data_IF_633111677776
#
_entry.id   IF_633111677776
#
_cell.length_a   1.000
_cell.length_b   1.000
_cell.length_c   1.000
_cell.angle_alpha   90.00
_cell.angle_beta   90.00
_cell.angle_gamma   90.00
#
_symmetry.space_group_name_H-M   'P 1'
#
loop_
_entity.id
_entity.type
_entity.pdbx_description
1 polymer ?
#
# COMPACT_ATOMS: atom_id res chain seq x y z
N UNK A 1 24.78 46.22 16.85
CA UNK A 1 24.27 44.70 17.21
C UNK A 1 23.33 44.72 15.75
N UNK A 2 23.85 43.63 15.03
CA UNK A 2 23.02 43.66 13.87
C UNK A 2 21.64 42.64 14.60
N UNK A 3 20.66 43.03 14.97
CA UNK A 3 19.63 42.25 15.08
C UNK A 3 18.73 41.60 13.86
N UNK A 4 19.53 39.98 13.98
CA UNK A 4 18.99 38.97 12.90
C UNK A 4 16.94 38.95 13.44
N UNK A 5 16.58 39.53 12.82
CA UNK A 5 15.04 39.68 12.06
C UNK A 5 14.61 38.00 12.15
N UNK A 6 14.00 37.29 13.30
CA UNK A 6 13.05 36.24 12.53
C UNK A 6 12.27 36.59 11.22
N UNK A 7 11.82 35.55 9.82
CA UNK A 7 11.18 35.86 9.76
C UNK A 7 9.62 35.25 9.74
N UNK A 8 9.17 36.24 9.50
CA UNK A 8 7.38 36.08 9.79
C UNK A 8 6.97 34.87 9.32
N UNK A 9 5.66 34.35 9.70
CA UNK A 9 4.97 33.44 9.23
C UNK A 9 4.90 33.15 8.13
N UNK A 10 5.12 31.71 7.74
CA UNK A 10 5.43 31.08 6.28
C UNK A 10 4.27 31.72 5.25
N UNK A 11 4.15 32.98 4.68
CA UNK A 11 3.00 32.59 3.87
C UNK A 11 2.71 32.60 2.06
N UNK A 12 2.52 31.79 1.63
CA UNK A 12 2.74 31.42 0.16
C UNK A 12 3.01 29.47 -0.27
N UNK A 13 2.62 29.15 -1.36
CA UNK A 13 2.89 27.87 -1.89
C UNK A 13 3.88 27.47 -0.64
N UNK A 14 3.46 26.06 -0.73
CA UNK A 14 5.02 24.93 -0.27
C UNK A 14 6.19 25.58 -0.89
N UNK A 15 6.55 25.86 -1.99
CA UNK A 15 8.03 26.01 -2.92
C UNK A 15 8.52 27.61 -2.94
N UNK A 16 7.41 28.13 -2.36
CA UNK A 16 7.79 29.75 -1.64
C UNK A 16 8.07 29.83 -0.73
N UNK A 17 8.22 28.89 0.36
CA UNK A 17 7.95 28.20 1.74
C UNK A 17 9.60 27.78 1.86
N UNK A 18 9.91 26.87 1.23
CA UNK A 18 10.87 26.34 1.09
C UNK A 18 12.50 26.86 0.64
N UNK A 19 12.07 28.12 -0.07
CA UNK A 19 12.88 28.69 -0.70
C UNK A 19 13.31 29.71 0.43
N UNK A 20 12.29 30.58 1.07
CA UNK A 20 12.34 31.43 2.31
C UNK A 20 13.47 30.20 3.36
N UNK A 21 13.19 29.65 3.65
CA UNK A 21 13.57 28.38 4.26
C UNK A 21 15.32 28.52 4.29
N UNK A 22 15.42 28.35 2.82
CA UNK A 22 16.74 28.14 2.12
C UNK A 22 17.72 29.19 2.62
N UNK A 23 17.26 30.45 2.45
CA UNK A 23 17.80 31.58 2.24
C UNK A 23 18.01 32.24 3.35
N UNK A 24 17.01 31.86 4.39
CA UNK A 24 17.39 31.97 5.94
C UNK A 24 18.61 31.03 6.25
N UNK A 25 18.73 29.96 5.82
CA UNK A 25 19.90 29.14 6.46
C UNK A 25 20.93 29.22 6.02
N UNK A 26 20.94 29.74 4.58
CA UNK A 26 22.43 30.16 4.12
C UNK A 26 22.76 31.82 4.79
N UNK A 27 21.98 32.56 5.18
CA UNK A 27 22.52 34.00 5.59
C UNK A 27 23.19 33.16 7.42
N UNK A 28 22.50 32.08 7.80
CA UNK A 28 23.01 31.78 9.21
C UNK A 28 23.91 31.35 9.10
N UNK A 29 24.69 31.07 8.20
CA UNK A 29 25.68 29.72 8.20
C UNK A 29 27.10 30.71 7.57
N UNK A 30 26.90 31.86 6.85
CA UNK A 30 27.85 33.05 6.51
C UNK A 30 28.24 33.65 7.73
N UNK A 31 27.22 33.79 8.65
CA UNK A 31 27.15 34.90 9.86
C UNK A 31 27.70 33.85 10.87
N UNK A 32 27.73 32.25 11.19
CA UNK A 32 28.36 31.87 12.16
C UNK A 32 30.14 31.16 11.45
N UNK A 33 29.90 31.45 10.18
CA UNK A 33 31.70 31.44 9.13
C UNK A 33 32.30 32.79 9.71
N UNK A 34 31.84 33.88 9.90
CA UNK A 34 32.57 35.31 9.92
C UNK A 34 32.58 35.35 11.66
N UNK A 35 31.80 34.66 12.02
CA UNK A 35 32.49 35.03 13.84
C UNK A 35 33.75 33.62 14.14
N UNK A 36 33.52 32.68 13.50
CA UNK A 36 34.62 31.97 13.59
C UNK A 36 36.09 32.22 13.20
N UNK A 37 36.14 32.78 11.87
CA UNK A 37 37.30 33.84 11.26
C UNK A 37 37.60 34.66 12.79
N UNK A 38 36.74 35.61 13.61
CA UNK A 38 37.16 36.19 14.50
C UNK A 38 37.78 35.62 15.79
N UNK A 39 37.36 34.71 16.25
CA UNK A 39 38.17 33.55 17.07
C UNK A 39 39.02 33.11 16.86
N UNK A 40 39.29 32.41 15.63
CA UNK A 40 40.78 32.14 15.40
C UNK A 40 41.87 33.13 15.28
N UNK A 41 41.62 34.38 14.67
CA UNK A 41 42.61 35.83 15.30
C UNK A 41 42.92 36.11 16.55
N UNK A 42 41.79 36.06 17.57
CA UNK A 42 42.35 36.31 19.07
C UNK A 42 42.69 35.13 19.93
N UNK A 43 43.43 34.28 19.33
CA UNK A 43 44.26 32.81 19.30
C UNK A 43 45.93 33.00 19.47
N UNK A 44 45.75 33.27 19.18
CA UNK A 44 47.72 34.20 18.15
C UNK A 44 48.49 35.02 18.77
N UNK A 45 47.58 35.49 19.25
CA UNK A 45 48.17 36.84 20.20
C UNK A 45 48.38 36.77 21.67
N UNK A 46 48.23 35.55 22.33
CA UNK A 46 48.33 35.00 23.46
C UNK A 46 49.66 34.36 24.40
N UNK A 47 50.77 34.03 22.98
CA UNK A 47 51.76 33.32 23.09
C UNK A 47 52.91 33.81 23.04
N UNK A 48 54.29 34.53 24.31
CA UNK A 48 55.29 33.92 24.77
C UNK A 48 55.90 35.44 25.43
N UNK A 49 56.62 35.02 26.67
CA UNK A 49 57.69 34.15 27.06
C UNK A 49 57.92 33.55 28.41
N UNK A 50 58.60 33.14 29.08
CA UNK A 50 59.71 32.75 29.50
C UNK A 50 59.92 31.81 30.72
N UNK A 51 60.52 30.56 30.72
CA UNK A 51 61.07 30.13 31.28
C UNK A 51 62.55 30.27 32.81
N UNK A 52 62.52 30.40 33.55
CA UNK A 52 63.55 29.79 34.28
C UNK A 52 63.74 29.41 35.60
N UNK A 53 64.38 28.23 36.07
CA UNK A 53 64.38 27.06 36.84
C UNK A 53 64.95 27.39 38.13
N UNK A 54 64.35 26.55 39.45
CA UNK A 54 65.11 26.63 40.70
C UNK A 54 64.59 26.58 41.82
N UNK A 55 64.17 25.57 42.54
CA UNK A 55 63.84 25.86 44.15
C UNK A 55 62.89 24.52 44.48
N UNK A 56 63.38 23.24 44.72
CA UNK A 56 62.78 22.06 45.42
C UNK A 56 62.19 22.05 46.05
N UNK A 57 61.86 22.87 47.12
CA UNK A 57 61.29 23.03 48.53
C UNK A 57 60.29 23.77 48.44
N UNK A 58 60.16 24.92 47.68
CA UNK A 58 58.44 25.78 47.29
C UNK A 58 57.75 25.23 46.07
N UNK A 59 58.43 23.59 45.88
CA UNK A 59 57.27 23.30 45.53
C UNK A 59 55.88 22.38 45.53
N UNK A 60 56.46 22.01 47.05
CA UNK A 60 55.58 21.59 47.85
C UNK A 60 54.02 22.62 48.17
N UNK A 61 54.97 23.49 48.74
CA UNK A 61 53.65 24.37 49.27
C UNK A 61 53.25 25.02 48.24
N UNK A 62 53.38 25.44 46.99
CA UNK A 62 52.81 25.58 45.41
C UNK A 62 52.13 24.86 45.02
N UNK A 63 52.63 23.16 45.14
CA UNK A 63 51.14 22.73 44.78
C UNK A 63 50.37 22.54 45.48
N UNK A 64 50.12 22.31 47.06
CA UNK A 64 49.14 23.19 47.42
C UNK A 64 48.83 23.67 47.33
N UNK A 65 48.77 25.02 47.34
CA UNK A 65 48.15 26.35 46.95
C UNK A 65 47.76 26.31 45.81
N UNK A 66 48.12 25.72 44.35
CA UNK A 66 47.92 25.65 43.15
C UNK A 66 46.73 24.46 43.35
N UNK A 67 46.62 23.34 43.96
CA UNK A 67 45.92 22.40 44.63
C UNK A 67 44.55 22.77 44.76
N UNK A 68 44.44 23.83 46.28
CA UNK A 68 43.61 24.48 46.46
C UNK A 68 42.45 25.66 46.14
N UNK A 69 43.48 26.05 45.13
CA UNK A 69 43.02 26.73 44.05
C UNK A 69 42.19 25.98 42.75
N UNK A 70 43.04 25.28 42.12
CA UNK A 70 42.17 24.57 41.19
C UNK A 70 40.59 23.51 41.63
N UNK A 71 40.80 23.42 42.64
CA UNK A 71 39.68 22.68 44.09
C UNK A 71 38.79 23.81 44.17
N UNK A 72 39.11 25.07 44.37
CA UNK A 72 37.77 26.30 44.56
C UNK A 72 37.28 26.42 43.23
N UNK A 73 38.58 26.40 41.85
CA UNK A 73 37.86 26.87 40.36
C UNK A 73 36.95 25.85 39.99
N UNK A 74 37.53 24.35 40.40
CA UNK A 74 36.50 23.35 40.06
C UNK A 74 34.87 23.30 41.15
N UNK A 75 34.61 23.97 41.98
CA UNK A 75 33.94 23.89 42.82
C UNK A 75 33.05 25.32 42.43
N UNK A 76 33.64 26.15 41.64
CA UNK A 76 32.87 27.69 41.28
C UNK A 76 32.39 26.94 39.80
N UNK A 77 33.00 26.62 39.15
CA UNK A 77 33.14 26.23 37.24
C UNK A 77 31.74 24.98 37.76
N UNK A 78 31.66 24.25 38.74
CA UNK A 78 30.69 23.37 38.91
C UNK A 78 29.15 24.17 39.54
N UNK A 79 29.56 25.08 40.27
CA UNK A 79 28.16 26.08 40.90
C UNK A 79 27.73 26.40 39.90
N UNK A 80 28.83 27.02 38.44
CA UNK A 80 28.23 27.93 37.46
C UNK A 80 27.28 27.08 36.59
N UNK A 81 28.39 26.07 36.04
CA UNK A 81 27.65 24.87 35.36
C UNK A 81 26.00 24.53 35.83
N UNK A 82 25.94 24.43 37.07
CA UNK A 82 24.99 23.84 37.54
C UNK A 82 23.51 25.21 37.95
N UNK A 83 23.81 26.31 37.78
CA UNK A 83 23.05 27.45 37.76
C UNK A 83 22.79 28.18 36.02
N UNK A 84 23.70 27.51 35.34
CA UNK A 84 23.28 27.78 33.56
C UNK A 84 22.48 26.44 33.39
N UNK A 85 22.51 25.12 33.85
CA UNK A 85 21.75 24.55 33.36
C UNK A 85 20.35 24.81 33.91
N UNK A 86 20.28 24.76 35.25
CA UNK A 86 18.96 25.19 35.44
C UNK A 86 18.35 26.80 35.27
N UNK A 87 18.94 27.34 34.95
CA UNK A 87 18.76 28.94 33.60
C UNK A 87 18.19 28.41 32.22
N UNK A 88 18.94 27.36 31.77
CA UNK A 88 18.87 27.04 30.57
C UNK A 88 17.52 26.31 30.33
N UNK A 89 17.46 25.00 31.39
CA UNK A 89 15.67 24.34 31.66
C UNK A 89 14.75 25.43 32.08
N UNK A 90 14.95 26.52 32.93
CA UNK A 90 13.77 27.65 33.02
C UNK A 90 13.47 28.01 31.82
N UNK A 91 14.32 28.72 30.95
CA UNK A 91 14.79 29.51 29.82
C UNK A 91 13.86 28.32 28.61
N UNK A 92 14.51 27.25 28.41
CA UNK A 92 14.21 26.40 26.97
C UNK A 92 12.46 25.88 27.46
N UNK A 93 12.14 26.10 28.26
CA UNK A 93 10.78 25.74 28.32
C UNK A 93 9.70 26.61 28.64
N UNK A 94 10.17 28.10 28.86
CA UNK A 94 9.58 29.05 29.03
C UNK A 94 9.30 29.76 27.24
N UNK A 95 10.77 29.48 26.53
CA UNK A 95 10.85 29.85 25.29
C UNK A 95 10.13 28.78 23.83
N UNK A 96 10.55 27.35 24.40
CA UNK A 96 10.10 26.41 23.19
C UNK A 96 8.27 26.52 23.22
N UNK A 97 8.27 26.81 21.84
CA UNK A 97 7.12 27.08 20.76
C UNK A 97 6.61 25.79 21.58
N UNK A 98 6.98 24.35 21.94
CA UNK A 98 6.40 22.99 22.18
C UNK A 98 5.13 22.97 23.63
N UNK A 99 5.48 24.31 24.68
CA UNK A 99 4.68 24.35 25.40
C UNK A 99 3.02 24.59 24.41
N UNK A 100 3.43 26.23 23.83
CA UNK A 100 2.20 26.67 22.73
C UNK A 100 1.49 25.51 22.12
N UNK A 101 1.97 25.13 21.70
CA UNK A 101 1.60 23.56 20.52
C UNK A 101 1.33 22.85 21.83
N UNK A 102 1.63 22.42 22.61
CA UNK A 102 0.91 21.21 23.38
C UNK A 102 0.03 21.44 24.27
N UNK A 103 -0.32 23.25 24.34
CA UNK A 103 -1.55 23.71 24.89
C UNK A 103 -2.56 23.94 23.66
N UNK A 104 -2.27 24.42 22.18
CA UNK A 104 -3.39 24.30 21.44
C UNK A 104 -3.75 23.04 21.35
N UNK A 105 -2.77 21.94 20.91
CA UNK A 105 -3.30 20.89 20.68
C UNK A 105 -4.06 19.96 21.71
N UNK A 106 -3.91 20.65 22.65
CA UNK A 106 -5.06 20.04 24.24
C UNK A 106 -5.85 20.89 23.59
N UNK A 107 -6.36 21.87 23.38
CA UNK A 107 -7.03 23.05 23.20
C UNK A 107 -8.11 22.47 21.78
N UNK A 108 -7.01 22.52 21.19
CA UNK A 108 -7.91 21.53 19.74
C UNK A 108 -9.01 20.25 20.22
N UNK A 109 -8.15 19.50 20.99
CA UNK A 109 -8.68 18.21 21.23
C UNK A 109 -10.11 18.44 22.25
N UNK A 110 -10.03 19.24 22.91
CA UNK A 110 -11.21 19.13 24.12
C UNK A 110 -12.22 20.41 23.20
N UNK A 111 -11.66 21.33 22.99
CA UNK A 111 -13.03 22.28 21.47
C UNK A 111 -13.76 21.26 20.97
N UNK A 112 -13.25 20.37 20.37
CA UNK A 112 -13.65 19.34 19.28
C UNK A 112 -13.47 17.72 19.30
N UNK A 113 -14.02 17.57 20.50
CA UNK A 113 -13.79 15.72 20.45
C UNK A 113 -14.79 15.34 19.28
N UNK A 114 -16.09 16.08 19.02
CA UNK A 114 -16.67 15.08 18.22
C UNK A 114 -16.37 15.28 16.35
N UNK A 115 -14.89 16.04 16.28
CA UNK A 115 -14.30 15.98 15.25
C UNK A 115 -13.78 14.05 14.95
N UNK A 116 -12.39 14.15 15.91
CA UNK A 116 -11.85 12.82 16.28
C UNK A 116 -12.98 11.74 16.17
N UNK A 117 -14.16 12.23 16.64
CA UNK A 117 -15.09 10.84 17.19
C UNK A 117 -15.92 10.50 15.19
N UNK A 118 -16.39 11.98 14.61
CA UNK A 118 -16.62 11.77 13.44
C UNK A 118 -15.70 11.22 12.60
N UNK A 119 -14.56 11.55 12.25
CA UNK A 119 -13.70 10.84 11.58
C UNK A 119 -13.69 9.53 11.47
N UNK A 120 -13.62 8.87 12.97
CA UNK A 120 -13.49 7.32 13.43
C UNK A 120 -14.83 6.56 12.83
N UNK A 121 -15.95 7.18 13.86
CA UNK A 121 -17.16 6.97 12.75
C UNK A 121 -17.25 6.56 11.70
N UNK A 122 -16.84 7.50 10.45
CA UNK A 122 -16.78 7.77 9.00
C UNK A 122 -15.73 6.45 8.83
N UNK A 123 -14.65 6.44 9.41
CA UNK A 123 -13.44 5.51 9.08
C UNK A 123 -14.62 4.13 9.10
N UNK A 124 -15.08 4.03 10.37
CA UNK A 124 -15.61 2.50 10.80
C UNK A 124 -16.88 2.60 9.74
N UNK A 125 -17.64 3.08 9.75
CA UNK A 125 -18.64 3.25 8.45
C UNK A 125 -18.11 2.80 7.61
N UNK A 126 -16.86 3.19 6.55
CA UNK A 126 -16.72 2.91 5.32
C UNK A 126 -16.05 1.90 5.19
N UNK A 127 -15.52 1.03 6.44
CA UNK A 127 -14.77 0.06 6.73
C UNK A 127 -16.23 -1.25 6.98
N UNK A 128 -17.43 -0.85 7.27
CA UNK A 128 -18.52 -1.80 7.57
C UNK A 128 -19.09 -1.82 5.84
N UNK A 129 -19.11 -0.75 5.08
CA UNK A 129 -19.60 -0.69 3.96
C UNK A 129 -18.80 -1.54 3.01
N UNK A 130 -17.45 -2.10 3.11
CA UNK A 130 -16.45 -2.23 2.50
C UNK A 130 -16.64 -3.49 2.45
N UNK A 131 -16.74 -4.45 4.26
CA UNK A 131 -16.59 -5.61 4.23
C UNK A 131 -18.44 -6.13 3.91
N UNK A 132 -18.89 -5.41 3.85
CA UNK A 132 -20.57 -5.62 3.16
C UNK A 132 -20.59 -5.60 1.46
N UNK A 133 -19.63 -4.97 1.18
CA UNK A 133 -20.08 -5.20 -0.54
C UNK A 133 -18.49 -6.47 -0.75
N UNK A 134 -17.72 -6.48 0.36
CA UNK A 134 -16.79 -7.54 -0.37
C UNK A 134 -17.86 -8.91 -0.45
N UNK A 135 -18.65 -9.10 0.81
CA UNK A 135 -19.51 -9.92 1.17
C UNK A 135 -20.30 -10.35 -0.20
N UNK A 136 -21.00 -9.28 -0.64
CA UNK A 136 -22.28 -9.34 -1.71
C UNK A 136 -21.31 -9.82 -2.96
N UNK A 137 -20.03 -8.90 -3.10
CA UNK A 137 -19.31 -9.92 -4.28
C UNK A 137 -18.72 -10.92 -4.51
N UNK A 138 -18.51 -11.51 -3.11
CA UNK A 138 -17.93 -13.16 -3.16
C UNK A 138 -19.08 -13.81 -3.50
N UNK A 139 -20.88 -13.85 -2.69
CA UNK A 139 -22.01 -13.96 -3.09
C UNK A 139 -21.81 -14.59 -4.44
N UNK A 140 -21.71 -12.79 -5.22
CA UNK A 140 -22.01 -12.64 -6.66
C UNK A 140 -21.27 -13.57 -7.34
N UNK A 141 -19.92 -13.76 -6.91
CA UNK A 141 -18.63 -14.67 -7.81
C UNK A 141 -19.36 -16.10 -7.77
N UNK A 142 -19.42 -16.58 -6.65
CA UNK A 142 -19.82 -17.91 -5.92
C UNK A 142 -21.31 -18.17 -6.82
N UNK A 143 -22.02 -17.80 -7.00
CA UNK A 143 -23.48 -17.71 -7.96
C UNK A 143 -23.16 -17.75 -9.12
N UNK A 144 -21.96 -16.80 -9.81
CA UNK A 144 -21.43 -16.62 -11.23
C UNK A 144 -20.91 -18.07 -11.52
N UNK A 145 -20.10 -18.20 -10.70
CA UNK A 145 -19.01 -19.20 -10.81
C UNK A 145 -19.58 -20.69 -11.05
N UNK A 146 -21.16 -21.16 -9.91
CA UNK A 146 -21.74 -21.80 -10.53
C UNK A 146 -22.82 -21.72 -11.79
N UNK A 147 -22.34 -20.95 -12.86
CA UNK A 147 -22.81 -21.33 -14.08
C UNK A 147 -22.36 -21.11 -15.11
N UNK A 148 -20.98 -20.16 -14.89
CA UNK A 148 -20.04 -20.38 -16.01
C UNK A 148 -18.80 -20.56 -15.34
N UNK A 149 -18.17 -21.73 -16.00
CA UNK A 149 -16.21 -21.94 -15.55
C UNK A 149 -15.57 -22.08 -16.91
N UNK A 150 -14.48 -21.41 -16.59
CA UNK A 150 -13.44 -21.97 -17.56
C UNK A 150 -12.11 -23.04 -16.49
N UNK A 151 -11.88 -23.92 -16.93
CA UNK A 151 -11.20 -25.42 -16.94
C UNK A 151 -11.05 -26.41 -17.89
N UNK A 152 -10.41 -27.17 -17.66
CA UNK A 152 -10.20 -28.55 -18.28
C UNK A 152 -11.57 -29.40 -18.44
N UNK A 153 -11.93 -29.22 -19.65
CA UNK A 153 -13.66 -30.19 -20.16
C UNK A 153 -13.29 -31.60 -20.80
N UNK A 154 -11.93 -31.61 -21.00
CA UNK A 154 -11.68 -32.83 -21.49
C UNK A 154 -9.99 -32.86 -21.84
N UNK A 155 -10.15 -34.31 -22.15
CA UNK A 155 -8.54 -34.80 -22.39
C UNK A 155 -8.13 -35.32 -23.94
N UNK A 156 -7.47 -34.81 -24.94
CA UNK A 156 -6.47 -35.31 -26.22
C UNK A 156 -5.68 -36.64 -25.34
N UNK A 157 -5.65 -37.49 -25.13
CA UNK A 157 -4.79 -38.16 -24.60
C UNK A 157 -4.40 -37.86 -22.87
N UNK A 158 -3.37 -37.15 -22.86
CA UNK A 158 -2.43 -36.63 -21.89
C UNK A 158 -3.08 -35.07 -22.00
N UNK A 159 -2.86 -34.72 -22.88
CA UNK A 159 -2.95 -33.28 -23.28
C UNK A 159 -4.60 -32.36 -23.12
N UNK A 160 -4.91 -31.59 -21.45
CA UNK A 160 -5.64 -30.92 -21.51
C UNK A 160 -6.52 -30.07 -22.39
N UNK A 161 -7.76 -30.67 -22.57
CA UNK A 161 -8.30 -29.61 -23.56
C UNK A 161 -9.61 -28.43 -22.42
N UNK A 162 -9.17 -26.98 -22.53
CA UNK A 162 -9.39 -26.03 -22.00
C UNK A 162 -10.45 -25.20 -22.27
N UNK A 163 -11.54 -25.29 -21.65
CA UNK A 163 -13.06 -24.87 -21.98
C UNK A 163 -13.96 -24.01 -21.28
N UNK A 164 -14.93 -23.59 -21.61
CA UNK A 164 -15.82 -22.64 -20.75
C UNK A 164 -17.00 -24.06 -20.88
N UNK A 165 -17.19 -24.10 -19.17
CA UNK A 165 -18.55 -24.32 -19.29
C UNK A 165 -19.92 -23.64 -18.39
N UNK A 166 -21.13 -23.89 -18.92
CA UNK A 166 -21.96 -22.92 -18.96
C UNK A 166 -23.33 -24.03 -18.07
N UNK A 167 -23.77 -23.95 -17.43
CA UNK A 167 -24.92 -24.98 -16.57
C UNK A 167 -25.05 -24.75 -15.38
N UNK A 168 -26.29 -25.20 -14.53
CA UNK A 168 -26.45 -24.69 -13.35
C UNK A 168 -25.43 -26.09 -12.24
N UNK A 169 -25.19 -25.10 -10.94
CA UNK A 169 -24.18 -25.86 -10.36
C UNK A 169 -22.99 -26.87 -11.14
N UNK A 170 -22.66 -26.04 -11.63
CA UNK A 170 -21.00 -26.59 -12.26
C UNK A 170 -19.78 -26.92 -11.05
N UNK A 171 -19.73 -28.49 -10.94
CA UNK A 171 -18.36 -28.65 -10.24
C UNK A 171 -17.02 -29.33 -10.73
N UNK A 172 -16.23 -29.54 -9.97
CA UNK A 172 -14.60 -30.14 -10.40
C UNK A 172 -14.54 -31.28 -10.03
N UNK A 173 -13.78 -32.20 -10.84
CA UNK A 173 -13.39 -33.46 -10.57
C UNK A 173 -12.01 -33.59 -9.93
N UNK A 174 -11.32 -33.03 -10.00
CA UNK A 174 -10.11 -32.25 -9.68
C UNK A 174 -9.66 -30.65 -9.70
N UNK A 175 -8.96 -29.95 -8.91
CA UNK A 175 -8.82 -28.72 -8.29
C UNK A 175 -6.88 -28.58 -8.63
N UNK A 176 -6.72 -27.69 -9.09
CA UNK A 176 -5.78 -26.83 -9.06
C UNK A 176 -4.85 -27.81 -10.26
N UNK A 177 -4.91 -28.61 -11.40
CA UNK A 177 -4.29 -28.81 -12.11
C UNK A 177 -3.32 -28.06 -12.85
N UNK A 178 -2.07 -28.21 -13.62
CA UNK A 178 -0.64 -27.38 -13.68
C UNK A 178 -0.84 -27.87 -15.27
N UNK A 179 -1.19 -26.85 -16.43
CA UNK A 179 -1.37 -26.98 -17.60
C UNK A 179 -0.16 -26.09 -18.15
N UNK A 180 0.23 -26.43 -19.65
CA UNK A 180 0.77 -25.06 -20.52
C UNK A 180 0.19 -23.57 -20.34
N UNK A 181 -0.93 -23.46 -20.43
CA UNK A 181 -1.33 -22.61 -20.41
C UNK A 181 -2.32 -22.19 -18.77
N UNK A 182 -1.71 -22.82 -17.62
CA UNK A 182 -1.74 -22.21 -16.22
C UNK A 182 -2.68 -23.18 -15.34
N UNK A 183 -3.17 -22.82 -14.34
CA UNK A 183 -3.68 -24.11 -13.66
C UNK A 183 -5.26 -24.10 -13.69
N UNK A 184 -5.65 -24.97 -13.86
CA UNK A 184 -7.15 -25.30 -13.86
C UNK A 184 -7.46 -26.41 -13.16
N UNK A 185 -9.22 -26.33 -13.15
CA UNK A 185 -9.96 -27.22 -12.37
C UNK A 185 -10.45 -28.09 -13.57
N UNK A 186 -10.44 -29.46 -12.98
CA UNK A 186 -11.15 -30.19 -14.47
C UNK A 186 -12.70 -30.51 -14.23
N UNK A 187 -13.76 -29.74 -14.97
CA UNK A 187 -14.86 -30.11 -14.89
C UNK A 187 -15.57 -30.94 -15.09
N UNK A 188 -16.49 -31.18 -13.99
CA UNK A 188 -17.20 -32.43 -13.55
C UNK A 188 -18.57 -32.56 -14.77
N UNK A 189 -18.75 -33.61 -15.82
CA UNK A 189 -19.72 -33.32 -16.77
C UNK A 189 -21.21 -33.92 -16.55
N UNK A 190 -21.06 -34.66 -15.24
CA UNK A 190 -22.17 -35.48 -15.00
C UNK A 190 -23.67 -34.47 -14.93
N UNK A 191 -23.46 -33.14 -14.55
CA UNK A 191 -24.90 -32.11 -14.40
C UNK A 191 -25.23 -31.70 -15.96
N UNK A 192 -26.12 -31.29 -16.08
CA UNK A 192 -26.61 -30.93 -17.07
C UNK A 192 -25.95 -30.00 -17.57
N UNK A 193 -25.33 -29.46 -18.62
CA UNK A 193 -24.18 -28.21 -19.08
C UNK A 193 -24.08 -27.79 -20.79
N UNK A 194 -23.55 -26.98 -20.93
CA UNK A 194 -22.99 -26.82 -22.61
C UNK A 194 -21.58 -26.73 -22.08
N UNK A 195 -20.44 -27.13 -23.05
CA UNK A 195 -19.42 -26.93 -22.71
C UNK A 195 -18.58 -26.34 -24.28
N UNK A 196 -17.79 -25.13 -23.96
CA UNK A 196 -17.38 -25.24 -25.38
C UNK A 196 -15.77 -24.52 -25.30
N UNK A 197 -15.50 -25.09 -26.38
CA UNK A 197 -14.20 -25.07 -27.24
C UNK A 197 -13.80 -24.68 -28.16
N UNK A 198 -12.63 -24.40 -28.69
CA UNK A 198 -12.24 -23.80 -29.96
C UNK A 198 -12.47 -24.58 -31.14
N UNK A 199 -13.21 -26.10 -30.60
CA UNK A 199 -13.29 -27.21 -31.94
C UNK A 199 -14.92 -27.31 -32.16
N UNK A 200 -15.57 -27.76 -30.53
CA UNK A 200 -16.47 -28.48 -30.55
C UNK A 200 -17.13 -27.07 -29.30
N UNK A 201 -18.96 -27.02 -29.63
CA UNK A 201 -19.96 -26.81 -28.26
C UNK A 201 -21.01 -28.34 -28.23
N UNK A 202 -20.13 -28.60 -27.15
CA UNK A 202 -21.17 -29.65 -26.64
C UNK A 202 -22.66 -29.36 -25.81
N UNK A 203 -23.43 -30.19 -25.53
CA UNK A 203 -24.53 -29.99 -25.01
C UNK A 203 -24.31 -31.81 -23.94
N UNK A 204 -24.60 -31.46 -22.71
CA UNK A 204 -24.53 -32.45 -21.85
C UNK A 204 -25.79 -32.69 -20.93
N UNK A 205 -26.44 -33.84 -21.19
CA UNK A 205 -27.38 -34.18 -20.10
C UNK A 205 -27.39 -35.25 -19.06
N UNK A 206 -27.17 -35.13 -18.02
CA UNK A 206 -27.00 -36.59 -17.10
C UNK A 206 -25.15 -36.90 -17.45
N UNK A 207 -24.60 -36.12 -17.53
CA UNK A 207 -22.88 -37.42 -17.98
C UNK A 207 -23.11 -37.27 -19.28
N UNK A 208 -23.82 -37.62 -20.24
CA UNK A 208 -23.82 -37.30 -22.08
C UNK A 208 -23.91 -36.55 -22.72
N UNK A 209 -23.17 -37.05 -23.53
CA UNK A 209 -23.17 -35.71 -24.70
C UNK A 209 -24.26 -36.00 -25.66
N UNK A 210 -25.39 -35.29 -25.09
CA UNK A 210 -26.62 -35.67 -25.91
C UNK A 210 -26.56 -35.20 -27.57
N UNK A 211 -25.86 -33.79 -27.69
CA UNK A 211 -25.51 -32.91 -28.94
C UNK A 211 -24.47 -32.61 -28.81
N UNK A 212 -23.51 -32.44 -30.20
CA UNK A 212 -22.50 -31.39 -30.80
C UNK A 212 -22.60 -30.43 -32.22
N UNK A 213 -22.33 -29.25 -32.18
CA UNK A 213 -21.63 -28.58 -32.98
C UNK A 213 -20.13 -28.94 -33.50
N UNK A 214 -19.50 -29.58 -34.13
CA UNK A 214 -18.54 -29.30 -34.66
C UNK A 214 -18.38 -29.33 -36.12
N UNK A 215 -17.24 -28.69 -37.04
CA UNK A 215 -16.52 -28.42 -38.10
C UNK A 215 -18.60 -28.18 -38.97
N UNK A 216 -19.03 -27.36 -38.19
CA UNK A 216 -20.11 -27.17 -38.79
C UNK A 216 -21.54 -27.82 -39.31
N UNK A 217 -21.17 -28.69 -38.57
CA UNK A 217 -22.39 -29.69 -38.29
C UNK A 217 -22.57 -29.78 -36.86
N UNK A 218 -24.56 -29.88 -36.84
CA UNK A 218 -24.79 -30.28 -35.58
C UNK A 218 -24.43 -32.03 -35.73
N UNK A 219 -24.48 -32.83 -34.90
CA UNK A 219 -24.62 -33.89 -34.41
C UNK A 219 -24.99 -34.16 -33.31
N UNK A 220 -26.24 -35.21 -33.27
CA UNK A 220 -27.26 -35.65 -31.84
C UNK A 220 -27.58 -36.80 -32.39
N UNK A 221 -27.84 -37.47 -31.35
CA UNK A 221 -28.14 -39.35 -30.98
C UNK A 221 -29.66 -39.29 -31.69
N UNK A 222 -30.52 -38.57 -31.23
CA UNK A 222 -32.06 -38.61 -31.16
C UNK A 222 -32.66 -37.29 -31.46
N UNK A 223 -33.13 -36.89 -32.53
CA UNK A 223 -34.34 -36.45 -32.15
C UNK A 223 -35.98 -36.32 -32.30
N UNK A 224 -36.50 -35.45 -31.74
CA UNK A 224 -37.60 -35.55 -31.68
C UNK A 224 -38.24 -34.66 -32.38
N UNK A 225 -38.69 -34.41 -33.51
CA UNK A 225 -39.41 -33.23 -34.19
C UNK A 225 -40.44 -33.42 -35.06
N UNK A 226 -41.76 -32.79 -35.23
CA UNK A 226 -42.75 -32.96 -36.36
C UNK A 226 -42.23 -32.75 -37.69
N UNK A 227 -41.29 -31.77 -37.68
CA UNK A 227 -40.84 -31.67 -39.07
C UNK A 227 -39.72 -31.58 -39.12
N UNK A 228 -39.10 -32.12 -40.58
CA UNK A 228 -37.16 -31.40 -40.65
C UNK A 228 -37.46 -30.32 -42.26
N UNK A 229 -36.49 -29.61 -42.55
CA UNK A 229 -36.74 -28.88 -43.88
C UNK A 229 -34.81 -29.02 -43.81
N UNK A 230 -34.61 -29.51 -44.72
CA UNK A 230 -33.45 -29.10 -45.37
C UNK A 230 -33.42 -27.80 -46.47
N UNK A 231 -31.59 -27.38 -46.65
CA UNK A 231 -31.56 -26.38 -47.43
C UNK A 231 -31.61 -26.91 -48.70
N UNK A 232 -31.58 -27.74 -49.18
CA UNK A 232 -31.68 -28.27 -50.71
C UNK A 232 -33.24 -28.50 -51.28
N UNK A 233 -34.26 -28.25 -50.50
CA UNK A 233 -35.62 -27.90 -50.72
C UNK A 233 -36.30 -29.44 -50.57
N UNK A 234 -35.86 -29.79 -49.76
CA UNK A 234 -36.41 -31.10 -49.36
C UNK A 234 -37.37 -30.99 -47.81
N UNK A 235 -38.74 -31.60 -47.94
CA UNK A 235 -39.47 -31.26 -46.67
C UNK A 235 -39.80 -32.61 -45.77
N UNK A 236 -39.35 -33.03 -44.85
CA UNK A 236 -39.70 -34.24 -44.28
C UNK A 236 -40.58 -33.89 -42.67
N UNK A 237 -42.11 -34.90 -42.68
CA UNK A 237 -42.52 -34.40 -41.94
C UNK A 237 -43.06 -36.23 -41.31
N UNK A 238 -42.95 -35.95 -39.52
CA UNK A 238 -43.16 -37.22 -39.37
C UNK A 238 -45.18 -37.28 -38.87
N UNK A 239 -45.88 -36.18 -39.03
CA UNK A 239 -47.08 -36.19 -38.65
C UNK A 239 -47.79 -37.05 -39.38
N UNK A 240 -48.88 -37.98 -39.12
CA UNK A 240 -49.44 -38.88 -39.16
C UNK A 240 -48.45 -39.89 -40.01
N UNK A 241 -47.50 -40.41 -39.84
CA UNK A 241 -46.45 -41.03 -40.64
C UNK A 241 -45.25 -40.25 -41.32
N UNK A 242 -44.59 -41.19 -41.85
CA UNK A 242 -43.25 -40.35 -42.57
C UNK A 242 -43.38 -40.34 -43.78
N UNK A 243 -43.41 -38.72 -44.17
CA UNK A 243 -43.52 -38.26 -45.41
C UNK A 243 -42.67 -37.43 -46.08
N UNK A 244 -42.16 -38.07 -47.52
CA UNK A 244 -40.70 -36.61 -47.70
C UNK A 244 -41.34 -36.36 -49.20
N UNK A 245 -41.48 -34.68 -49.10
CA UNK A 245 -41.78 -33.75 -50.27
C UNK A 245 -40.31 -33.31 -50.96
N UNK A 246 -40.18 -33.14 -51.76
CA UNK A 246 -39.84 -31.83 -52.57
C UNK A 246 -40.57 -30.22 -52.56
N UNK A 247 -39.87 -29.46 -52.11
CA UNK A 247 -40.42 -28.49 -52.16
C UNK A 247 -39.62 -27.84 -52.90
N UNK A 248 -38.07 -27.81 -53.50
CA UNK A 248 -37.39 -26.76 -54.68
C UNK A 248 -38.42 -26.97 -56.13
N UNK A 249 -38.14 -25.30 -56.55
CA UNK A 249 -38.75 -24.75 -57.80
C UNK A 249 -38.00 -25.22 -58.54
#
# INVERSE_FOLDING_TARGET
MSVMAMPGAPTGTLQQQIRQQNTYLFQLAQALNRALEQLEVGQIARQQPTQKMGGREEKAATAVGLKSLIVKTAETVSRQIEQMKSELRGEYVAVSDFGTYLEKTSQEIEEDPTKITRYFKFAADIQADVNKVDADFSAYKTDVQGYIRQGIVDYDGVTPIIGIAIGQDIRTTQTGVETEQGVFDVIDKRSNMSVWTTEKLSFYIGGQEAAYFSNGKLTVAQIATNRITGAGGWDVSFTGGVKFKWIGG
#
